data_IF_210753914356
#
_entry.id   IF_210753914356
#
_cell.length_a   1.000
_cell.length_b   1.000
_cell.length_c   1.000
_cell.angle_alpha   90.00
_cell.angle_beta   90.00
_cell.angle_gamma   90.00
#
_symmetry.space_group_name_H-M   'P 1'
#
loop_
_entity.id
_entity.type
_entity.pdbx_description
1 polymer ?
#
# COMPACT_ATOMS: atom_id res chain seq x y z
N UNK A 1 -9.05 0.96 -10.00
CA UNK A 1 -8.34 0.85 -9.19
C UNK A 1 -7.05 1.62 -9.06
N UNK A 2 -6.50 1.81 -9.94
CA UNK A 2 -5.00 2.32 -9.58
C UNK A 2 -4.74 3.94 -9.99
N UNK A 3 -5.84 4.46 -10.31
CA UNK A 3 -6.14 5.97 -10.84
C UNK A 3 -6.81 6.17 -9.34
N UNK A 4 -7.81 5.89 -8.63
CA UNK A 4 -7.83 5.93 -7.53
C UNK A 4 -6.71 6.11 -6.42
N UNK A 5 -6.11 5.53 -6.55
CA UNK A 5 -4.64 4.98 -5.33
C UNK A 5 -3.65 6.45 -5.60
N UNK A 6 -3.85 6.91 -7.24
CA UNK A 6 -3.06 8.08 -7.28
C UNK A 6 -3.67 9.32 -6.63
N UNK A 7 -4.35 9.32 -7.24
CA UNK A 7 -5.85 10.46 -6.42
C UNK A 7 -5.50 11.23 -5.05
N UNK A 8 -5.97 9.84 -4.38
CA UNK A 8 -5.32 9.40 -2.51
C UNK A 8 -3.93 10.62 -2.83
N UNK A 9 -3.37 10.12 -3.08
CA UNK A 9 -1.68 9.76 -2.84
C UNK A 9 -1.51 11.57 -3.32
N UNK A 10 -1.88 11.97 -4.52
CA UNK A 10 -2.07 13.25 -4.60
C UNK A 10 -2.56 13.91 -4.07
N UNK A 11 -3.81 13.74 -3.15
CA UNK A 11 -4.59 14.32 -1.75
C UNK A 11 -3.32 14.39 -0.59
N UNK A 12 -2.53 13.79 -0.80
CA UNK A 12 -1.74 13.76 0.51
C UNK A 12 -0.78 14.41 0.36
N UNK A 13 -0.15 14.27 -1.01
CA UNK A 13 0.91 15.41 -1.46
C UNK A 13 0.54 16.68 -1.37
N UNK A 14 -0.44 17.08 -1.90
CA UNK A 14 -0.78 18.63 -1.94
C UNK A 14 -1.20 19.13 -0.72
N UNK A 15 -1.25 18.04 0.37
CA UNK A 15 -0.95 18.67 1.77
C UNK A 15 0.19 18.55 2.62
N UNK A 16 0.89 18.86 1.74
CA UNK A 16 2.68 18.54 2.26
C UNK A 16 2.89 17.42 3.01
N UNK A 17 2.18 16.46 3.19
CA UNK A 17 2.82 14.96 3.90
C UNK A 17 3.43 14.20 2.61
N UNK A 18 3.88 13.13 4.08
CA UNK A 18 4.69 12.14 3.21
C UNK A 18 3.78 10.81 3.63
N UNK A 19 3.44 9.98 3.12
CA UNK A 19 3.32 8.67 3.44
C UNK A 19 4.17 7.68 4.73
N UNK A 20 5.02 7.89 4.24
CA UNK A 20 5.94 6.86 4.41
C UNK A 20 6.04 5.37 4.50
N UNK A 21 4.87 4.37 4.64
CA UNK A 21 4.89 3.12 4.99
C UNK A 21 3.66 2.79 3.74
N UNK A 22 3.83 3.11 2.32
CA UNK A 22 2.68 3.07 1.59
C UNK A 22 3.02 1.86 0.75
N UNK A 23 1.97 0.81 0.66
CA UNK A 23 2.26 -0.55 0.47
C UNK A 23 0.46 -1.42 0.17
N UNK A 24 0.39 -2.09 -0.46
CA UNK A 24 -0.54 -2.88 -0.94
C UNK A 24 -1.40 -3.18 0.34
N UNK A 25 -1.24 -3.45 1.46
CA UNK A 25 -1.81 -3.65 2.57
C UNK A 25 -2.16 -2.51 3.35
N UNK A 26 -2.29 -1.47 2.66
CA UNK A 26 -2.68 -0.27 3.18
C UNK A 26 -3.12 0.47 1.87
N UNK A 27 -3.76 -0.37 1.19
CA UNK A 27 -5.22 0.15 0.13
C UNK A 27 -6.27 -0.79 0.32
N UNK A 28 -7.06 -0.15 1.05
CA UNK A 28 -8.47 -0.32 1.08
C UNK A 28 -9.24 -0.28 -0.31
N UNK A 29 -10.08 -1.36 -0.38
CA UNK A 29 -10.90 -1.56 -1.41
C UNK A 29 -12.55 -1.61 -1.23
N UNK A 30 -13.04 -0.83 -1.18
CA UNK A 30 -14.39 0.03 -1.36
C UNK A 30 -15.12 -0.81 -2.58
N UNK A 31 -14.88 -0.89 -3.70
CA UNK A 31 -15.43 -1.96 -4.62
C UNK A 31 -14.24 -2.26 -5.85
N UNK A 32 -14.67 -3.52 -6.50
CA UNK A 32 -13.68 -3.39 -7.71
C UNK A 32 -13.19 -2.35 -8.53
N UNK A 33 -13.87 -0.98 -8.67
CA UNK A 33 -13.26 0.67 -8.82
C UNK A 33 -13.05 1.22 -8.06
N UNK A 34 -12.82 1.33 -6.75
CA UNK A 34 -12.83 2.20 -5.95
C UNK A 34 -11.80 1.62 -4.55
N UNK A 35 -10.69 3.01 -4.26
CA UNK A 35 -9.81 1.85 -3.46
C UNK A 35 -9.14 3.27 -2.59
N UNK A 36 -8.45 3.49 -1.77
CA UNK A 36 -8.49 4.49 -0.62
C UNK A 36 -6.65 4.06 -0.12
N UNK A 37 -6.09 5.25 0.07
CA UNK A 37 -4.54 4.83 0.77
C UNK A 37 -5.21 5.19 2.09
N UNK A 38 -4.69 4.12 3.10
CA UNK A 38 -5.13 4.01 4.69
C UNK A 38 -3.49 3.76 5.15
N UNK A 39 -3.94 4.16 6.54
CA UNK A 39 -2.31 4.42 7.57
C UNK A 39 -1.49 5.14 7.83
N UNK A 40 -2.31 6.89 7.96
CA UNK A 40 -1.01 7.52 8.05
C UNK A 40 -0.49 7.82 9.35
N UNK A 41 -0.55 6.23 9.88
CA UNK A 41 0.50 6.51 11.46
C UNK A 41 1.72 7.11 11.26
N UNK A 42 2.04 6.76 9.98
CA UNK A 42 3.88 6.86 10.06
C UNK A 42 3.91 8.24 9.23
N UNK A 43 2.88 9.08 8.64
CA UNK A 43 3.12 9.87 8.01
C UNK A 43 3.75 10.66 8.64
N UNK A 44 4.60 11.56 7.74
CA UNK A 44 5.04 13.07 8.36
C UNK A 44 5.09 14.51 7.72
N UNK A 45 4.79 15.20 7.94
CA UNK A 45 4.96 16.89 7.02
C UNK A 45 6.62 16.66 6.49
N UNK A 46 6.30 17.63 5.21
CA UNK A 46 8.16 17.66 4.48
C UNK A 46 8.78 18.41 5.67
N UNK A 47 8.84 18.99 6.28
CA UNK A 47 9.35 20.27 7.13
C UNK A 47 9.95 19.12 8.22
N UNK A 48 9.38 18.05 8.57
CA UNK A 48 9.73 17.49 9.67
C UNK A 48 10.53 16.21 9.30
N UNK A 49 10.39 15.64 7.94
CA UNK A 49 11.46 14.52 7.29
C UNK A 49 12.24 14.88 7.10
N UNK A 50 12.50 16.22 6.48
CA UNK A 50 14.21 16.89 6.50
C UNK A 50 14.91 17.07 7.85
N UNK A 51 14.47 16.69 9.03
CA UNK A 51 15.41 17.00 10.08
C UNK A 51 15.02 15.70 10.90
N UNK A 52 14.52 14.56 10.76
CA UNK A 52 14.12 13.06 11.49
C UNK A 52 14.89 12.06 10.73
N UNK A 53 16.41 12.87 10.47
CA UNK A 53 17.48 11.94 9.83
C UNK A 53 17.76 10.56 10.54
N UNK A 54 17.56 9.05 10.12
CA UNK A 54 17.89 8.02 11.03
C UNK A 54 17.39 7.22 11.14
N UNK A 55 15.93 6.98 11.27
CA UNK A 55 14.99 6.12 11.47
C UNK A 55 14.12 5.31 10.21
N UNK A 56 14.40 4.28 9.74
CA UNK A 56 13.66 3.96 8.43
C UNK A 56 12.44 3.38 8.96
N UNK A 57 11.21 3.48 8.05
CA UNK A 57 9.97 2.64 8.29
C UNK A 57 9.40 2.54 7.42
N UNK A 58 9.00 1.16 7.87
CA UNK A 58 8.16 0.45 6.44
C UNK A 58 8.61 -0.83 5.87
N UNK A 59 7.43 -1.39 5.13
CA UNK A 59 8.22 -2.81 4.53
C UNK A 59 9.43 -2.68 3.67
N UNK A 60 10.31 -3.49 3.20
CA UNK A 60 11.42 -3.16 2.93
C UNK A 60 11.45 -3.06 1.30
N UNK A 61 10.31 -4.05 0.82
CA UNK A 61 10.34 -3.95 -0.59
C UNK A 61 9.62 -3.04 -1.34
N UNK A 62 8.93 -2.14 -0.61
CA UNK A 62 8.82 -1.01 -0.67
C UNK A 62 9.23 0.54 -0.37
N UNK A 63 10.22 0.22 0.21
CA UNK A 63 11.21 1.48 0.62
C UNK A 63 12.28 2.21 -0.77
N UNK A 64 12.08 3.03 -0.85
CA UNK A 64 13.22 4.14 -2.14
C UNK A 64 14.26 3.76 -1.34
N UNK A 65 15.65 3.69 -2.90
CA UNK A 65 16.84 3.53 -2.40
C UNK A 65 17.02 4.71 -1.73
N UNK A 66 16.96 6.23 -2.01
CA UNK A 66 17.38 6.92 -0.83
C UNK A 66 16.77 7.07 0.50
N UNK A 67 15.77 6.36 1.10
CA UNK A 67 15.54 6.06 2.13
C UNK A 67 16.53 5.30 2.81
N UNK A 68 16.82 4.06 1.61
CA UNK A 68 17.22 2.71 2.30
C UNK A 68 18.85 3.12 2.50
N UNK A 69 18.88 4.60 1.87
CA UNK A 69 20.35 4.91 1.54
C UNK A 69 20.71 5.83 3.35
N UNK A 70 19.68 7.14 3.08
CA UNK A 70 19.78 8.09 3.43
C UNK A 70 19.40 8.43 4.99
N UNK A 71 18.06 7.72 4.92
CA UNK A 71 16.55 7.62 5.74
C UNK A 71 16.02 8.94 5.43
N UNK A 72 16.37 9.18 3.97
CA UNK A 72 15.80 11.04 3.73
C UNK A 72 14.11 10.13 2.97
N UNK A 73 13.23 10.57 3.54
CA UNK A 73 11.67 10.46 3.05
C UNK A 73 11.35 11.71 2.25
N UNK A 74 11.00 11.63 1.15
CA UNK A 74 10.61 12.43 0.18
C UNK A 74 8.87 12.28 -0.50
N UNK A 75 7.93 13.30 -0.87
CA UNK A 75 6.75 12.78 -1.74
C UNK A 75 7.27 11.87 -3.00
N UNK A 76 8.39 11.99 -3.75
CA UNK A 76 9.05 10.80 -4.36
C UNK A 76 9.33 9.71 -4.20
N UNK A 77 9.73 9.51 -2.51
CA UNK A 77 9.82 7.96 -1.98
C UNK A 77 8.23 7.30 -1.86
N UNK A 78 7.50 8.09 -1.85
CA UNK A 78 6.19 7.27 -1.83
C UNK A 78 5.80 7.32 -3.10
N UNK A 79 6.27 7.62 -3.97
CA UNK A 79 5.84 7.19 -5.78
C UNK A 79 6.61 6.14 -5.76
N UNK A 80 7.86 6.22 -5.57
CA UNK A 80 8.40 4.98 -5.80
C UNK A 80 7.40 3.34 -5.26
N UNK A 81 7.36 3.51 -3.70
CA UNK A 81 6.71 2.25 -3.49
C UNK A 81 5.27 2.40 -4.24
N UNK A 82 4.04 3.72 -4.58
CA UNK A 82 3.47 3.49 -5.80
C UNK A 82 3.69 2.79 -6.66
N UNK A 83 5.08 2.88 -7.26
CA UNK A 83 5.11 1.91 -9.02
C UNK A 83 5.63 0.42 -8.16
N UNK A 84 5.85 0.10 -7.27
CA UNK A 84 6.14 -1.55 -6.58
C UNK A 84 4.41 -1.78 -6.59
N UNK A 85 3.44 -0.87 -6.02
CA UNK A 85 2.02 -1.55 -6.38
C UNK A 85 1.59 -1.58 -7.44
N UNK A 86 2.11 -0.58 -8.62
CA UNK A 86 1.45 -1.32 -9.85
C UNK A 86 1.76 -2.40 -10.67
N UNK A 87 3.49 -2.74 -9.53
CA UNK A 87 3.23 -4.32 -10.22
C UNK A 87 2.82 -5.00 -9.69
N UNK A 88 2.21 -4.88 -8.36
CA UNK A 88 1.89 -6.01 -7.61
C UNK A 88 0.21 -5.86 -8.05
N UNK A 89 -0.22 -5.08 -8.92
CA UNK A 89 -1.85 -5.01 -9.64
C UNK A 89 -1.86 -5.73 -10.93
N UNK A 90 -0.12 -5.12 -11.65
CA UNK A 90 -0.23 -6.28 -12.74
C UNK A 90 -0.06 -7.51 -12.67
N UNK A 91 1.06 -8.21 -11.74
CA UNK A 91 0.79 -9.44 -11.62
C UNK A 91 0.06 -10.55 -10.43
N UNK A 92 -0.44 -8.91 -9.98
CA UNK A 92 -1.74 -9.97 -8.91
C UNK A 92 -0.79 -11.09 -7.80
N UNK A 93 0.41 -10.52 -7.52
CA UNK A 93 1.60 -11.62 -6.45
C UNK A 93 2.14 -10.14 -5.81
N UNK A 94 2.13 -10.91 -5.04
CA UNK A 94 3.54 -9.95 -3.62
C UNK A 94 5.21 -9.90 -4.40
N UNK A 95 5.90 -8.46 -4.16
CA UNK A 95 7.25 -8.57 -4.65
C UNK A 95 7.79 -9.37 -3.09
N UNK A 96 8.22 -10.49 -3.15
CA UNK A 96 8.62 -11.02 -2.27
C UNK A 96 10.23 -11.39 -3.00
N UNK A 97 11.03 -11.41 -1.74
CA UNK A 97 12.46 -11.52 -2.38
C UNK A 97 12.87 -12.49 -1.65
N UNK A 98 12.53 -12.37 -0.38
CA UNK A 98 13.17 -13.40 0.72
C UNK A 98 11.47 -14.23 1.40
N UNK A 99 11.84 -14.88 1.75
CA UNK A 99 11.22 -16.32 2.73
C UNK A 99 11.21 -15.58 4.13
N UNK A 100 10.08 -15.72 4.85
CA UNK A 100 10.34 -15.06 6.31
C UNK A 100 11.01 -15.49 7.32
N UNK A 101 11.85 -16.25 6.98
CA UNK A 101 12.82 -16.74 8.50
C UNK A 101 14.09 -16.27 7.83
N UNK A 102 14.00 -14.84 8.78
CA UNK A 102 15.15 -14.07 8.56
C UNK A 102 16.32 -14.24 9.38
N UNK A 103 17.47 -13.64 8.73
CA UNK A 103 18.49 -13.16 9.46
C UNK A 103 18.77 -11.72 8.81
N UNK A 104 19.62 -10.90 10.06
CA UNK A 104 19.69 -10.11 9.61
C UNK A 104 20.57 -9.57 8.14
N UNK A 105 21.61 -10.52 8.08
CA UNK A 105 22.43 -10.56 6.74
C UNK A 105 21.53 -10.48 5.61
N UNK A 106 20.37 -11.50 5.14
CA UNK A 106 19.45 -11.07 4.52
C UNK A 106 18.68 -9.80 3.79
N UNK A 107 18.40 -9.14 5.55
CA UNK A 107 17.67 -7.97 5.15
C UNK A 107 18.69 -6.85 4.46
N UNK A 108 19.90 -7.25 5.12
CA UNK A 108 21.32 -6.10 4.60
C UNK A 108 21.63 -6.12 3.37
N UNK A 109 21.55 -7.40 2.71
CA UNK A 109 22.00 -8.17 1.32
C UNK A 109 20.79 -7.21 0.38
N UNK A 110 19.68 -7.49 1.02
CA UNK A 110 18.50 -7.08 -0.23
C UNK A 110 18.48 -5.26 -0.38
N UNK A 111 18.52 -4.99 1.44
CA UNK A 111 18.50 -3.60 0.73
C UNK A 111 19.69 -3.06 0.08
N UNK A 112 20.63 -3.83 -0.54
CA UNK A 112 22.27 -2.98 -0.77
C UNK A 112 21.43 -3.32 -2.10
N UNK A 113 21.04 -4.64 -2.69
CA UNK A 113 20.72 -5.24 -4.11
C UNK A 113 18.96 -4.23 -4.78
N UNK A 114 18.37 -3.62 -3.24
CA UNK A 114 17.32 -1.98 -4.40
C UNK A 114 18.13 -1.26 -4.30
N UNK A 115 19.20 -0.82 -3.49
CA UNK A 115 19.74 0.52 -3.62
C UNK A 115 20.91 0.28 -4.96
N UNK A 116 21.32 -0.97 -5.18
CA UNK A 116 21.83 -1.12 -6.65
C UNK A 116 21.14 -1.57 -8.32
N UNK A 117 19.59 -1.37 -7.91
CA UNK A 117 18.60 -1.04 -9.21
C UNK A 117 18.11 -2.31 -8.76
N UNK A 118 17.56 -3.69 -8.22
CA UNK A 118 17.43 -4.56 -8.21
C UNK A 118 15.42 -4.07 -8.31
N UNK A 119 14.95 -4.33 -9.54
CA UNK A 119 13.27 -4.46 -9.79
C UNK A 119 12.77 -5.43 -10.13
N UNK A 120 11.73 -5.83 -9.60
CA UNK A 120 10.55 -7.25 -9.87
C UNK A 120 10.88 -6.92 -11.62
N UNK A 121 10.70 -8.26 -11.98
CA UNK A 121 10.79 -8.77 -13.79
C UNK A 121 9.27 -8.44 -14.47
N UNK A 122 9.63 -7.91 -15.41
CA UNK A 122 8.17 -7.51 -16.19
C UNK A 122 8.77 -7.98 -17.83
N UNK A 123 7.05 -8.64 -17.88
CA UNK A 123 7.07 -9.60 -18.61
C UNK A 123 7.13 -8.87 -19.84
N UNK A 124 7.44 -9.17 -21.41
CA UNK A 124 7.41 -8.73 -22.65
C UNK A 124 5.37 -8.37 -23.03
N UNK A 125 4.87 -9.17 -22.29
CA UNK A 125 3.37 -8.81 -22.81
C UNK A 125 2.79 -7.57 -22.07
N UNK A 126 3.73 -7.50 -20.79
CA UNK A 126 2.79 -5.72 -20.24
C UNK A 126 2.51 -4.94 -21.33
N UNK A 127 1.35 -4.16 -20.86
CA UNK A 127 1.14 -3.24 -21.91
C UNK A 127 2.41 -1.91 -21.58
N UNK A 128 2.86 -1.18 -22.62
CA UNK A 128 4.49 -0.83 -22.61
C UNK A 128 4.11 0.61 -22.13
N UNK A 129 2.90 1.37 -21.95
CA UNK A 129 2.68 2.45 -21.44
C UNK A 129 2.51 2.10 -19.85
N UNK A 130 2.28 0.74 -19.62
CA UNK A 130 2.02 1.18 -17.93
C UNK A 130 3.21 0.40 -17.48
N UNK A 131 3.90 -0.28 -18.12
CA UNK A 131 5.41 -0.72 -17.87
C UNK A 131 6.20 0.58 -17.43
N UNK A 132 6.07 1.16 -18.43
CA UNK A 132 6.86 2.39 -18.83
C UNK A 132 6.45 3.72 -17.24
N UNK A 133 5.32 3.86 -17.05
CA UNK A 133 5.21 4.59 -15.99
C UNK A 133 5.40 4.08 -15.09
N UNK A 134 5.08 2.80 -14.43
CA UNK A 134 5.79 1.63 -13.19
C UNK A 134 7.32 2.13 -13.09
N UNK A 135 7.91 1.99 -14.58
CA UNK A 135 9.44 2.17 -14.34
C UNK A 135 9.98 3.70 -14.13
N UNK A 136 9.39 4.29 -14.50
CA UNK A 136 9.79 5.83 -14.05
C UNK A 136 9.43 6.09 -12.66
N UNK A 137 8.07 5.49 -11.91
CA UNK A 137 7.72 5.36 -10.64
C UNK A 137 8.88 5.03 -9.98
N UNK A 138 9.59 3.71 -10.24
CA UNK A 138 10.46 3.59 -9.14
C UNK A 138 11.88 3.61 -9.90
N UNK A 139 12.41 5.05 -10.38
CA UNK A 139 13.14 5.17 -10.66
C UNK A 139 14.27 5.21 -9.77
N UNK A 140 15.57 4.75 -9.88
CA UNK A 140 16.84 5.11 -8.45
C UNK A 140 16.85 6.23 -8.75
N UNK A 141 17.15 7.56 -9.18
CA UNK A 141 17.22 8.83 -8.73
C UNK A 141 15.64 9.46 -8.77
N UNK A 142 15.07 9.99 -7.37
CA UNK A 142 14.14 10.71 -6.97
C UNK A 142 13.53 11.68 -7.79
N UNK A 143 14.52 12.30 -8.28
CA UNK A 143 14.17 13.39 -9.37
C UNK A 143 13.74 13.16 -10.42
N UNK A 144 13.71 12.16 -11.34
CA UNK A 144 13.30 11.61 -12.61
C UNK A 144 12.06 10.67 -12.29
N UNK A 145 11.33 10.72 -11.09
CA UNK A 145 10.16 10.51 -10.72
C UNK A 145 9.16 11.09 -10.49
N UNK A 146 7.84 10.99 -10.84
CA UNK A 146 6.82 11.85 -11.69
C UNK A 146 6.45 12.32 -10.37
N UNK A 147 5.69 13.17 -10.13
CA UNK A 147 4.74 13.59 -8.92
C UNK A 147 3.23 12.96 -9.34
N UNK A 148 2.77 12.66 -7.70
CA UNK A 148 1.27 12.61 -8.18
C UNK A 148 0.37 13.15 -8.73
N UNK A 149 0.58 14.32 -8.80
CA UNK A 149 -0.47 15.38 -10.00
C UNK A 149 0.45 14.91 -11.34
N UNK A 150 1.25 15.10 -11.54
CA UNK A 150 1.63 14.23 -13.37
C UNK A 150 1.32 12.70 -13.38
N UNK A 151 1.05 12.10 -12.89
CA UNK A 151 0.51 10.66 -12.35
C UNK A 151 -0.92 10.71 -12.71
N UNK A 152 -1.85 11.71 -12.18
CA UNK A 152 -2.95 11.61 -12.40
C UNK A 152 -3.56 12.04 -13.72
N UNK A 153 -2.54 13.18 -13.55
CA UNK A 153 -2.65 13.80 -15.76
C UNK A 153 -2.38 12.65 -16.45
N UNK A 154 -1.19 11.72 -16.77
CA UNK A 154 -1.24 10.74 -16.89
C UNK A 154 -2.24 9.95 -17.53
N UNK A 155 -2.79 9.31 -16.45
CA UNK A 155 -4.17 8.65 -16.52
C UNK A 155 -5.34 9.30 -16.87
N UNK A 156 -5.58 10.31 -16.55
CA UNK A 156 -6.53 11.07 -17.70
C UNK A 156 -6.35 11.13 -19.31
N UNK A 157 -4.98 11.43 -19.74
CA UNK A 157 -4.66 11.22 -20.66
C UNK A 157 -5.43 9.68 -21.44
N UNK A 158 -4.92 8.67 -20.47
CA UNK A 158 -5.02 7.23 -21.30
C UNK A 158 -6.73 6.91 -20.71
N UNK A 159 -7.26 7.68 -20.17
CA UNK A 159 -8.51 7.14 -19.73
C UNK A 159 -9.78 8.12 -21.37
N UNK A 160 -8.70 9.08 -22.28
CA UNK A 160 -8.73 9.74 -23.16
C UNK A 160 -8.58 8.87 -24.81
N UNK A 161 -7.80 7.88 -24.62
CA UNK A 161 -6.93 7.61 -25.42
C UNK A 161 -7.39 5.83 -25.71
N UNK A 162 -8.07 5.94 -26.91
CA UNK A 162 -8.68 4.59 -27.79
C UNK A 162 -7.32 3.80 -27.77
N UNK A 163 -6.47 4.10 -28.48
CA UNK A 163 -4.94 3.65 -28.66
C UNK A 163 -4.50 2.87 -27.55
N UNK A 164 -4.31 3.75 -26.11
CA UNK A 164 -3.63 3.11 -25.01
C UNK A 164 -4.87 2.24 -24.26
N UNK A 165 -5.82 2.58 -24.31
CA UNK A 165 -6.87 1.56 -23.53
C UNK A 165 -7.13 0.21 -24.61
N UNK A 166 -6.55 0.27 -25.92
CA UNK A 166 -6.53 -1.25 -26.37
C UNK A 166 -5.37 -2.09 -26.22
N UNK A 167 -4.52 -1.14 -26.08
CA UNK A 167 -2.82 -2.04 -25.98
C UNK A 167 -3.21 -2.19 -24.38
N UNK A 168 -3.39 -1.73 -22.78
CA UNK A 168 -3.85 -2.30 -22.33
C UNK A 168 -5.07 -3.48 -22.06
N UNK A 169 -6.30 -3.34 -22.80
CA UNK A 169 -7.02 -4.68 -22.62
C UNK A 169 -5.90 -5.45 -23.76
N UNK A 170 -5.23 -5.43 -24.92
CA UNK A 170 -4.80 -6.17 -25.04
C UNK A 170 -3.54 -7.21 -24.66
N UNK A 171 -2.68 -6.63 -23.57
CA UNK A 171 -2.15 -7.33 -22.82
C UNK A 171 -2.98 -8.25 -21.74
N UNK A 172 -3.82 -7.10 -21.04
CA UNK A 172 -4.40 -8.44 -19.68
C UNK A 172 -4.72 -9.91 -20.66
N UNK A 173 -5.16 -9.94 -21.97
CA UNK A 173 -5.85 -11.25 -22.88
C UNK A 173 -4.55 -11.84 -23.15
N UNK A 174 -3.30 -11.58 -23.36
CA UNK A 174 -2.03 -12.15 -23.31
C UNK A 174 -1.77 -13.14 -21.89
N UNK A 175 -1.69 -12.55 -20.68
CA UNK A 175 -1.54 -12.90 -19.76
C UNK A 175 -2.43 -14.28 -19.04
N UNK A 176 -4.13 -13.93 -19.33
CA UNK A 176 -4.95 -15.34 -19.38
C UNK A 176 -4.80 -16.47 -20.16
N UNK A 177 -3.68 -16.22 -21.68
CA UNK A 177 -3.46 -17.06 -22.25
C UNK A 177 -2.48 -17.98 -21.92
N UNK A 178 -1.21 -17.38 -21.41
CA UNK A 178 -0.51 -17.75 -20.70
C UNK A 178 -0.47 -18.81 -19.49
N UNK A 179 -1.05 -18.59 -18.78
CA UNK A 179 -1.67 -19.30 -17.50
C UNK A 179 -2.13 -20.47 -17.61
N UNK A 180 -3.12 -20.56 -19.09
CA UNK A 180 -3.83 -21.58 -19.06
C UNK A 180 -2.71 -23.25 -19.66
N UNK A 181 -1.55 -22.72 -19.67
CA UNK A 181 -0.36 -23.40 -20.31
C UNK A 181 0.20 -23.53 -19.39
N UNK A 182 0.18 -23.55 -18.26
CA UNK A 182 1.42 -23.99 -17.00
C UNK A 182 0.45 -25.02 -16.20
N UNK A 183 -0.80 -25.28 -16.44
CA UNK A 183 -2.11 -26.37 -15.91
C UNK A 183 -1.37 -27.95 -16.17
N UNK A 184 -0.75 -27.79 -17.07
CA UNK A 184 -0.82 -29.67 -17.73
C UNK A 184 0.57 -29.87 -17.04
N UNK A 185 1.42 -29.60 -16.28
CA UNK A 185 2.79 -30.12 -16.33
C UNK A 185 2.73 -30.77 -14.80
N UNK A 186 2.18 -30.43 -13.87
CA UNK A 186 2.68 -30.83 -12.39
C UNK A 186 1.13 -32.28 -12.35
N UNK A 187 1.46 -33.60 -12.97
CA UNK A 187 1.37 -34.60 -12.38
C UNK A 187 2.34 -35.43 -12.45
N UNK A 188 2.86 -35.86 -11.26
CA UNK A 188 3.76 -36.75 -11.40
C UNK A 188 4.22 -37.16 -9.28
N UNK A 189 3.46 -37.69 -8.10
CA UNK A 189 4.48 -38.95 -7.13
C UNK A 189 5.25 -38.36 -6.57
N UNK A 190 4.54 -37.97 -5.15
CA UNK A 190 5.30 -39.47 -4.46
C UNK A 190 4.00 -39.55 -3.07
N UNK A 191 4.09 -40.88 -2.24
CA UNK A 191 3.76 -40.88 -0.73
C UNK A 191 4.43 -41.83 -0.08
N UNK A 192 4.00 -41.11 1.26
CA UNK A 192 4.55 -41.41 2.34
C UNK A 192 5.55 -40.20 3.28
N UNK A 193 4.97 -40.06 4.34
CA UNK A 193 5.35 -41.22 5.78
C UNK A 193 4.70 -41.02 6.97
N UNK A 194 4.04 -41.10 7.63
CA UNK A 194 3.28 -41.25 9.41
C UNK A 194 4.50 -41.30 10.09
N UNK A 195 4.70 -40.45 11.13
CA UNK A 195 5.38 -40.66 12.24
C UNK A 195 4.36 -39.57 13.04
N UNK A 196 3.95 -39.88 13.92
CA UNK A 196 3.54 -39.58 15.28
C UNK A 196 4.59 -38.81 16.19
N UNK A 197 4.89 -37.76 17.18
CA UNK A 197 5.46 -37.67 18.17
C UNK A 197 4.84 -36.53 19.12
N UNK A 198 4.25 -37.07 20.61
CA UNK A 198 4.10 -35.79 21.55
C UNK A 198 4.82 -35.18 22.37
N UNK A 199 4.45 -34.22 22.59
CA UNK A 199 4.54 -33.55 23.90
C UNK A 199 6.22 -32.91 23.29
N UNK A 200 5.98 -31.27 24.04
CA UNK A 200 6.51 -30.82 25.00
C UNK A 200 5.94 -29.67 25.39
N UNK A 201 4.82 -29.41 26.40
CA UNK A 201 4.60 -27.97 26.74
C UNK A 201 6.35 -27.29 27.73
N UNK A 202 6.57 -26.14 27.21
CA UNK A 202 7.12 -25.04 28.36
C UNK A 202 6.49 -23.79 27.72
N UNK A 203 5.67 -23.18 29.03
CA UNK A 203 6.02 -21.75 29.85
C UNK A 203 6.21 -20.33 28.22
N UNK A 204 5.06 -20.28 28.24
CA UNK A 204 4.45 -18.49 27.88
C UNK A 204 4.36 -17.84 29.24
N UNK A 205 5.20 -17.34 29.29
CA UNK A 205 5.01 -15.89 30.38
C UNK A 205 6.35 -15.38 30.18
N UNK A 206 6.04 -13.83 29.77
CA UNK A 206 6.97 -13.07 30.06
C UNK A 206 7.60 -12.36 28.86
N UNK A 207 6.48 -12.12 27.42
CA UNK A 207 6.87 -11.70 26.08
C UNK A 207 5.78 -10.47 25.56
N UNK A 208 4.92 -9.86 26.71
CA UNK A 208 3.89 -9.61 26.60
C UNK A 208 3.72 -7.72 26.59
N UNK A 209 4.95 -7.38 27.49
CA UNK A 209 5.39 -6.00 27.70
C UNK A 209 6.22 -5.20 27.07
N UNK A 210 6.97 -5.84 25.61
CA UNK A 210 7.71 -4.45 24.93
C UNK A 210 7.28 -4.26 23.53
N UNK A 211 5.63 -5.02 23.23
CA UNK A 211 5.28 -4.43 22.62
C UNK A 211 4.39 -2.71 21.92
N UNK A 212 5.00 -2.15 22.68
CA UNK A 212 3.21 -0.85 23.53
C UNK A 212 4.75 0.70 23.45
N UNK A 213 5.55 0.18 23.39
CA UNK A 213 6.86 1.08 22.98
C UNK A 213 6.73 1.83 21.64
N UNK A 214 6.58 1.34 20.65
CA UNK A 214 6.45 1.79 19.26
C UNK A 214 5.43 2.71 19.24
N UNK A 215 4.49 2.63 19.61
CA UNK A 215 3.47 3.25 19.53
C UNK A 215 2.73 4.70 19.50
N UNK A 216 3.71 5.22 21.02
CA UNK A 216 3.44 6.29 21.42
C UNK A 216 3.44 7.52 20.40
N UNK A 217 4.95 7.11 19.80
CA UNK A 217 5.53 8.56 19.02
C UNK A 217 4.66 8.24 17.61
N UNK A 218 4.36 7.75 17.04
CA UNK A 218 3.22 7.37 16.03
C UNK A 218 2.07 7.61 16.09
N UNK A 219 1.30 7.81 17.29
CA UNK A 219 0.15 7.84 17.77
C UNK A 219 0.05 9.56 17.77
N UNK A 220 1.13 10.22 18.54
CA UNK A 220 1.57 11.30 18.97
C UNK A 220 1.65 12.34 17.74
N UNK A 221 2.28 11.76 16.99
CA UNK A 221 2.44 12.04 14.72
C UNK A 221 1.39 11.95 14.37
N UNK A 222 0.75 11.04 14.55
CA UNK A 222 -0.78 11.34 13.39
C UNK A 222 -1.97 11.95 14.09
N UNK A 223 -2.29 12.18 15.52
CA UNK A 223 -2.72 13.29 16.34
C UNK A 223 -2.45 15.01 15.92
N UNK A 224 -1.48 14.89 15.75
CA UNK A 224 -0.56 15.83 14.70
C UNK A 224 -1.58 16.72 13.37
N UNK A 225 -1.28 15.32 12.04
CA UNK A 225 -1.65 15.45 11.33
C UNK A 225 -3.30 15.31 11.30
N UNK A 226 -4.29 14.59 12.50
CA UNK A 226 -5.41 14.38 12.53
C UNK A 226 -6.34 15.70 12.92
N UNK A 227 -5.63 16.63 14.13
CA UNK A 227 -6.43 17.48 14.18
C UNK A 227 -6.00 19.27 13.18
N UNK A 228 -4.88 18.62 12.99
CA UNK A 228 -4.76 19.27 11.21
C UNK A 228 -5.76 19.83 10.19
N UNK A 229 -5.81 18.49 9.99
CA UNK A 229 -6.21 17.49 8.45
C UNK A 229 -7.91 17.50 8.50
N UNK A 230 -8.37 17.37 9.87
CA UNK A 230 -9.53 16.97 10.43
C UNK A 230 -10.03 15.30 9.68
N UNK A 231 -8.79 14.59 9.99
CA UNK A 231 -8.87 13.54 9.49
C UNK A 231 -9.41 12.92 10.59
N UNK A 232 -10.30 11.89 10.15
CA UNK A 232 -11.80 10.61 11.10
C UNK A 232 -10.50 10.21 11.27
N UNK A 233 -10.25 9.64 12.69
CA UNK A 233 -10.11 8.23 13.05
C UNK A 233 -10.91 7.01 13.05
N UNK A 234 -11.24 6.01 12.17
CA UNK A 234 -12.12 4.74 12.86
C UNK A 234 -11.30 3.59 13.67
N UNK A 235 -12.05 3.87 14.98
CA UNK A 235 -11.35 2.63 15.34
C UNK A 235 -11.65 1.05 15.09
N UNK A 236 -10.67 0.27 15.19
CA UNK A 236 -10.79 -1.02 15.52
C UNK A 236 -12.25 -1.19 15.59
N UNK A 237 -12.29 -1.15 16.85
CA UNK A 237 -13.91 -1.25 17.73
C UNK A 237 -15.16 -1.21 16.46
N UNK A 238 -15.18 0.12 16.44
CA UNK A 238 -16.15 0.45 14.70
C UNK A 238 -16.14 -0.06 13.58
N UNK A 239 -15.14 -1.83 13.28
CA UNK A 239 -15.69 -2.52 12.58
C UNK A 239 -15.97 -3.19 12.56
N UNK A 240 -17.55 -4.22 12.11
CA UNK A 240 -17.95 -5.00 12.46
C UNK A 240 -18.25 -5.88 11.62
N UNK A 241 -18.76 -7.55 11.51
CA UNK A 241 -18.98 -8.06 10.36
C UNK A 241 -17.60 -8.33 9.71
N UNK A 242 -16.09 -8.54 10.63
CA UNK A 242 -14.69 -8.82 9.75
C UNK A 242 -15.14 -10.31 9.10
N UNK A 243 -14.88 -10.28 8.06
CA UNK A 243 -15.41 -11.58 7.07
C UNK A 243 -13.51 -11.76 6.41
N UNK A 244 -13.34 -13.18 6.24
CA UNK A 244 -12.44 -13.01 5.26
C UNK A 244 -12.84 -13.01 3.80
N UNK A 245 -12.38 -12.58 3.10
CA UNK A 245 -12.84 -12.87 1.67
C UNK A 245 -12.39 -13.69 0.60
N UNK A 246 -10.81 -13.70 0.64
CA UNK A 246 -10.20 -14.06 0.13
C UNK A 246 -8.69 -14.69 0.93
N UNK A 247 -7.94 -15.45 1.06
CA UNK A 247 -6.99 -15.88 1.54
C UNK A 247 -5.87 -16.65 0.63
N UNK A 248 -4.93 -16.09 0.28
CA UNK A 248 -3.71 -16.21 -0.84
C UNK A 248 -2.26 -16.69 -0.33
N UNK A 249 -1.52 -17.35 -0.38
CA UNK A 249 -0.29 -17.87 -0.21
C UNK A 249 0.23 -16.42 0.44
N UNK A 250 -0.12 -15.25 0.12
CA UNK A 250 0.85 -13.99 -0.08
C UNK A 250 -0.15 -12.99 1.55
N UNK A 251 -1.63 -13.26 0.97
CA UNK A 251 -2.30 -12.00 1.85
C UNK A 251 -3.51 -12.89 2.67
N UNK A 252 -4.47 -12.16 3.41
CA UNK A 252 -5.96 -12.14 3.69
C UNK A 252 -6.60 -11.07 3.14
N UNK A 253 -7.40 -11.37 2.74
CA UNK A 253 -7.82 -10.16 2.68
C UNK A 253 -8.91 -10.15 3.03
N UNK A 254 -9.58 -8.99 4.46
CA UNK A 254 -10.80 -8.86 5.06
C UNK A 254 -11.90 -7.74 4.58
N UNK A 255 -13.08 -8.25 4.11
CA UNK A 255 -13.89 -7.26 4.35
C UNK A 255 -15.22 -6.76 5.81
N UNK A 256 -15.13 -5.12 6.05
CA UNK A 256 -15.69 -5.08 7.04
C UNK A 256 -16.88 -4.12 7.07
N UNK A 257 -17.34 -3.95 7.61
CA UNK A 257 -18.80 -3.18 7.99
C UNK A 257 -17.89 -1.95 8.89
N UNK A 258 -18.33 -0.64 8.71
CA UNK A 258 -17.83 0.60 9.22
C UNK A 258 -19.27 0.93 9.95
N UNK A 259 -19.21 1.01 11.42
CA UNK A 259 -20.07 1.56 11.37
C UNK A 259 -20.31 2.99 12.09
N UNK A 260 -21.35 3.66 11.95
CA UNK A 260 -21.43 5.11 12.09
C UNK A 260 -21.94 4.89 13.19
N UNK A 261 -21.56 6.21 14.32
CA UNK A 261 -21.81 6.59 15.65
C UNK A 261 -23.15 7.03 16.19
N UNK A 262 -23.62 7.87 14.79
CA UNK A 262 -24.94 8.52 15.46
C UNK A 262 -26.10 7.05 15.40
N UNK A 263 -25.95 5.96 14.62
CA UNK A 263 -27.10 5.04 14.23
C UNK A 263 -27.02 3.47 14.79
N UNK A 264 -25.41 3.56 14.99
CA UNK A 264 -25.53 1.63 14.70
C UNK A 264 -25.58 1.05 13.59
N UNK A 265 -25.89 2.23 12.55
CA UNK A 265 -26.38 1.21 11.11
C UNK A 265 -24.94 1.31 10.38
N UNK A 266 -25.39 -0.10 9.31
CA UNK A 266 -23.53 0.26 8.05
C UNK A 266 -23.97 1.56 7.71
N UNK A 267 -22.85 2.06 7.56
CA UNK A 267 -22.61 3.39 6.59
C UNK A 267 -22.62 2.95 5.05
N UNK A 268 -24.11 3.50 4.20
CA UNK A 268 -24.42 3.10 3.20
C UNK A 268 -24.05 4.35 2.55
N UNK A 269 -22.50 4.73 1.95
CA UNK A 269 -22.34 5.49 0.79
C UNK A 269 -22.73 5.38 -0.38
N UNK A 270 -24.00 6.73 -0.96
CA UNK A 270 -24.43 6.67 -1.76
C UNK A 270 -23.90 8.00 -1.86
N UNK A 271 -22.82 8.62 -2.68
CA UNK A 271 -22.46 9.55 -3.24
C UNK A 271 -23.29 10.27 -4.64
N UNK A 272 -24.15 11.17 -3.63
CA UNK A 272 -24.80 11.87 -4.43
C UNK A 272 -24.82 13.37 -3.62
N UNK A 273 -23.88 14.51 -4.58
CA UNK A 273 -22.82 15.81 -4.25
C UNK A 273 -23.99 16.65 -4.97
N UNK A 274 -25.15 16.46 -4.30
CA UNK A 274 -25.94 17.84 -4.86
C UNK A 274 -27.29 17.24 -3.63
N UNK A 275 -26.80 18.12 -1.93
CA UNK A 275 -26.96 18.94 -0.93
C UNK A 275 -25.88 19.59 -0.30
N UNK A 276 -25.21 20.23 -0.16
CA UNK A 276 -24.60 20.78 0.99
C UNK A 276 -25.72 22.26 1.15
N UNK A 277 -26.83 22.30 1.94
CA UNK A 277 -27.65 23.91 2.07
C UNK A 277 -26.79 24.21 3.47
N UNK A 278 -26.12 25.10 4.07
CA UNK A 278 -25.88 25.78 5.44
C UNK A 278 -26.58 25.18 6.69
N UNK A 279 -25.27 25.40 6.93
CA UNK A 279 -25.02 26.06 8.72
C UNK A 279 -24.29 25.93 9.06
N UNK A 280 -23.08 27.10 8.96
CA UNK A 280 -21.54 27.31 9.73
C UNK A 280 -21.58 28.24 10.10
N UNK A 281 -22.40 28.27 11.76
CA UNK A 281 -22.69 29.32 12.40
C UNK A 281 -22.96 28.91 14.04
N UNK A 282 -22.18 28.62 14.48
CA UNK A 282 -21.61 28.75 16.10
C UNK A 282 -20.22 28.15 16.63
N UNK A 283 -19.37 28.71 15.91
CA UNK A 283 -17.76 27.95 16.37
C UNK A 283 -16.51 28.84 16.93
N UNK A 284 -17.12 29.82 17.35
CA UNK A 284 -16.18 31.14 17.84
C UNK A 284 -16.41 31.50 19.28
N UNK A 285 -17.03 31.08 19.89
CA UNK A 285 -16.99 31.08 21.85
C UNK A 285 -16.62 29.81 21.75
N UNK A 286 -15.11 29.78 22.39
CA UNK A 286 -14.67 28.89 23.52
C UNK A 286 -13.17 29.65 23.10
N UNK A 287 -12.21 30.88 23.15
CA UNK A 287 -10.60 31.22 23.59
C UNK A 287 -11.25 31.75 25.49
#
# INVERSE_FOLDING_TARGET
LIQCIASDLQTIHSHDLIHCDLHSRNILLNSLKSAYIADLALSITVNIALESSGRIFGVLQYIAPEVLKDGLYTKASDIYSFGIIMWEILYGKSVIYFEEKNSEEEYSELRFQICDGLRPHISENAARCYADLMKKCWNTEPEKRPTAAEICDIFAEWLNSENILSELYESDKKDDESDKKDDESDKKDDESDKKDDESDKKDESDKKEEFIIHDIVKFEKFKKIQLKYNIEWIPFNKLSNIETIAKGGFSTVYRAIWLDDEHGKPYVGHADYDKYDDDYADYNKLL
#
